data_IF_242306613190
#
_entry.id   IF_242306613190
#
_cell.length_a   1.000
_cell.length_b   1.000
_cell.length_c   1.000
_cell.angle_alpha   90.00
_cell.angle_beta   90.00
_cell.angle_gamma   90.00
#
_symmetry.space_group_name_H-M   'P 1'
#
loop_
_entity.id
_entity.type
_entity.pdbx_description
1 polymer ?
#
# COMPACT_ATOMS: atom_id res chain seq x y z
N UNK A 1 17.58 31.05 18.41
CA UNK A 1 17.11 29.75 18.19
C UNK A 1 16.11 29.22 16.96
N UNK A 2 16.17 29.46 15.74
CA UNK A 2 14.95 28.55 15.45
C UNK A 2 14.62 27.50 16.15
N UNK A 3 13.51 26.71 16.48
CA UNK A 3 13.34 25.14 17.11
C UNK A 3 13.78 24.09 16.08
N UNK A 4 14.48 23.30 16.86
CA UNK A 4 14.52 22.17 15.82
C UNK A 4 13.76 21.36 15.45
N UNK A 5 13.47 21.19 14.07
CA UNK A 5 12.46 20.38 13.61
C UNK A 5 12.84 19.22 13.13
N UNK A 6 11.65 18.51 14.15
CA UNK A 6 12.20 16.49 13.87
C UNK A 6 11.27 16.33 12.81
N UNK A 7 12.39 15.35 11.80
CA UNK A 7 10.94 14.74 11.29
C UNK A 7 10.72 13.45 11.42
N UNK A 8 9.11 13.10 11.55
CA UNK A 8 8.94 12.30 11.74
C UNK A 8 8.02 11.11 10.74
N UNK A 9 8.36 9.74 10.48
CA UNK A 9 7.70 9.14 10.04
C UNK A 9 6.52 8.37 10.73
N UNK A 10 5.57 7.86 10.98
CA UNK A 10 4.53 7.14 10.99
C UNK A 10 4.16 5.70 10.31
N UNK A 11 4.23 5.03 10.79
CA UNK A 11 3.38 3.51 10.03
C UNK A 11 2.20 3.26 10.48
N UNK A 12 1.25 3.14 9.71
CA UNK A 12 -0.21 3.13 10.03
C UNK A 12 -0.76 2.20 9.21
N UNK A 13 -1.81 1.40 9.00
CA UNK A 13 -2.88 0.65 8.67
C UNK A 13 -4.15 1.10 7.95
N UNK A 14 -4.62 1.00 6.70
CA UNK A 14 -5.86 1.55 6.10
C UNK A 14 -6.51 0.17 5.79
N UNK A 15 -7.67 -0.14 6.46
CA UNK A 15 -8.45 -1.21 6.49
C UNK A 15 -9.82 -1.06 5.98
N UNK A 16 -10.58 -1.68 6.57
CA UNK A 16 -12.05 -1.71 6.53
C UNK A 16 -13.02 -1.09 5.41
N UNK A 17 -13.89 0.16 5.89
CA UNK A 17 -14.66 1.04 4.46
C UNK A 17 -13.34 2.50 3.89
N UNK A 18 -12.64 2.30 4.33
CA UNK A 18 -11.24 3.35 4.38
C UNK A 18 -10.67 2.38 3.35
N UNK A 19 -10.45 1.40 2.61
CA UNK A 19 -9.87 1.05 1.28
C UNK A 19 -10.44 1.93 0.51
N UNK A 20 -11.86 2.05 0.38
CA UNK A 20 -12.54 2.56 -0.60
C UNK A 20 -12.10 4.29 -0.68
N UNK A 21 -12.00 5.00 0.05
CA UNK A 21 -11.86 6.48 -0.13
C UNK A 21 -9.98 6.47 -0.96
N UNK A 22 -10.62 7.63 -1.73
CA UNK A 22 -9.09 7.89 -2.80
C UNK A 22 -8.00 8.39 -1.75
N UNK A 23 -6.66 8.68 -2.56
CA UNK A 23 -5.50 9.27 -1.84
C UNK A 23 -5.69 10.47 -1.44
N UNK A 24 -6.38 11.54 -2.52
CA UNK A 24 -7.08 12.85 -2.10
C UNK A 24 -7.25 12.59 -0.77
N UNK A 25 -8.46 12.16 -0.52
CA UNK A 25 -9.28 12.25 0.82
C UNK A 25 -8.56 11.77 2.20
N UNK A 26 -8.02 10.38 1.86
CA UNK A 26 -6.74 9.88 2.77
C UNK A 26 -5.87 10.79 3.71
N UNK A 27 -5.66 12.04 2.78
CA UNK A 27 -4.52 13.73 2.36
C UNK A 27 -5.69 14.63 3.95
N UNK A 28 -7.19 14.61 3.07
CA UNK A 28 -7.74 15.10 3.41
C UNK A 28 -8.67 14.95 5.17
N UNK A 29 -8.07 13.71 5.30
CA UNK A 29 -8.55 12.65 6.62
C UNK A 29 -7.35 12.99 7.48
N UNK A 30 -5.83 12.91 6.90
CA UNK A 30 -5.52 12.89 7.91
C UNK A 30 -4.85 14.37 8.17
N UNK A 31 -5.17 15.43 7.37
CA UNK A 31 -5.11 16.54 7.50
C UNK A 31 -5.79 16.92 8.79
N UNK A 32 -7.06 16.54 9.05
CA UNK A 32 -7.90 16.41 10.13
C UNK A 32 -8.15 16.45 11.70
N UNK A 33 -6.77 14.58 11.11
CA UNK A 33 -6.62 13.94 12.17
C UNK A 33 -5.39 14.47 13.18
N UNK A 34 -4.55 15.50 12.13
CA UNK A 34 -3.08 16.19 12.75
C UNK A 34 -4.08 17.21 13.67
N UNK A 35 -4.92 17.72 13.39
CA UNK A 35 -5.77 19.11 14.02
C UNK A 35 -6.38 18.72 15.06
N UNK A 36 -6.77 17.80 15.11
CA UNK A 36 -7.40 17.03 16.21
C UNK A 36 -6.35 16.44 17.30
N UNK A 37 -5.62 15.79 16.86
CA UNK A 37 -4.19 15.26 17.58
C UNK A 37 -3.65 16.06 18.40
N UNK A 38 -3.89 17.38 18.41
CA UNK A 38 -2.73 18.83 18.96
C UNK A 38 -1.97 18.19 19.37
N UNK A 39 -0.98 17.74 18.53
CA UNK A 39 0.80 17.30 18.08
C UNK A 39 1.09 18.76 17.45
N UNK A 40 2.73 18.88 18.14
CA UNK A 40 2.95 20.30 17.64
C UNK A 40 3.78 20.01 15.86
N UNK A 41 2.46 20.11 15.36
CA UNK A 41 3.16 19.71 13.75
C UNK A 41 3.41 21.16 12.68
N UNK A 42 4.02 21.20 12.03
CA UNK A 42 4.71 22.18 11.49
C UNK A 42 3.81 22.43 10.12
N UNK A 43 3.51 23.61 10.03
CA UNK A 43 2.44 23.90 9.11
C UNK A 43 2.86 24.73 7.71
N UNK A 44 2.40 24.50 6.43
CA UNK A 44 2.83 25.50 5.74
C UNK A 44 2.21 27.23 5.69
N UNK A 45 3.55 27.78 5.29
CA UNK A 45 3.38 29.44 5.58
C UNK A 45 2.35 29.75 4.42
N UNK A 46 1.66 30.52 4.41
CA UNK A 46 0.31 31.10 3.60
C UNK A 46 -1.11 31.36 3.97
N UNK A 47 -1.64 31.90 3.48
CA UNK A 47 -3.67 32.31 3.66
C UNK A 47 -4.42 30.97 3.91
N UNK A 48 -3.93 29.81 3.91
CA UNK A 48 -4.42 28.04 3.92
C UNK A 48 -3.15 27.47 4.28
N UNK A 49 -3.08 28.02 5.69
CA UNK A 49 -2.03 26.75 6.27
C UNK A 49 -3.03 24.99 6.33
N UNK A 50 -1.85 24.26 6.21
CA UNK A 50 -1.88 22.89 6.17
C UNK A 50 -0.65 22.34 6.49
N UNK A 51 -0.85 20.88 7.17
CA UNK A 51 0.60 20.22 7.06
C UNK A 51 0.93 19.76 6.53
N UNK A 52 2.83 19.84 6.25
CA UNK A 52 3.25 19.14 5.29
C UNK A 52 3.70 17.90 5.33
N UNK A 53 2.95 17.34 4.52
CA UNK A 53 2.85 15.74 4.69
C UNK A 53 3.49 14.84 3.26
N UNK A 54 4.31 13.98 3.48
CA UNK A 54 4.61 13.41 2.53
C UNK A 54 4.22 11.81 3.11
N UNK A 55 3.35 11.03 1.66
CA UNK A 55 2.77 9.94 1.86
C UNK A 55 4.18 8.79 0.91
N UNK A 56 4.19 7.40 1.35
CA UNK A 56 4.42 6.46 0.35
C UNK A 56 3.56 5.89 -0.71
N UNK A 57 3.66 5.61 -1.86
CA UNK A 57 3.01 5.61 -3.04
C UNK A 57 1.78 4.92 -2.64
N UNK A 58 1.04 5.78 -3.38
CA UNK A 58 -0.89 5.18 -3.26
C UNK A 58 -1.17 4.18 -3.33
N UNK A 59 -2.09 3.57 -2.52
CA UNK A 59 -2.85 2.68 -3.30
C UNK A 59 -4.05 2.96 -4.01
N UNK A 60 -4.41 1.85 -4.43
CA UNK A 60 -5.69 2.38 -5.63
C UNK A 60 -6.58 1.79 -4.89
N UNK A 61 -7.85 2.48 -5.19
CA UNK A 61 -9.55 2.63 -4.29
C UNK A 61 -9.72 0.98 -4.64
N UNK A 62 -10.29 0.25 -3.63
CA UNK A 62 -10.48 -0.94 -2.95
C UNK A 62 -9.28 -1.93 -2.14
N UNK A 63 -8.02 -1.39 -2.35
CA UNK A 63 -6.89 -2.11 -1.38
C UNK A 63 -6.97 -1.63 -0.42
N UNK A 64 -6.44 -2.65 0.50
CA UNK A 64 -6.51 -2.43 2.16
C UNK A 64 -4.86 -2.26 2.23
N UNK A 65 -4.41 -2.15 2.98
CA UNK A 65 -3.12 -2.19 3.44
C UNK A 65 -2.84 -1.81 5.30
N UNK A 66 -1.99 -3.16 5.61
CA UNK A 66 -1.16 -2.93 7.17
C UNK A 66 0.10 -2.30 7.05
N UNK A 67 0.62 -1.38 6.29
CA UNK A 67 1.94 -0.89 6.14
C UNK A 67 1.47 0.48 5.09
N UNK A 68 1.47 1.69 5.61
CA UNK A 68 1.25 2.91 4.93
C UNK A 68 2.14 3.76 5.64
N UNK A 69 2.83 4.60 5.37
CA UNK A 69 3.72 5.13 5.97
C UNK A 69 3.52 6.97 5.30
N UNK A 70 3.40 8.00 6.53
CA UNK A 70 3.30 9.54 6.31
C UNK A 70 4.23 10.01 7.02
N UNK A 71 5.15 10.93 6.37
CA UNK A 71 6.06 12.11 6.90
C UNK A 71 5.95 13.05 7.32
N UNK A 72 6.09 13.67 8.02
CA UNK A 72 5.85 14.85 8.54
C UNK A 72 6.94 15.34 9.30
N UNK A 73 6.55 17.19 10.01
CA UNK A 73 7.89 17.46 10.55
C UNK A 73 6.94 18.04 11.57
N UNK A 74 7.72 18.66 13.01
CA UNK A 74 7.19 18.66 14.62
C UNK A 74 8.08 19.26 14.87
N UNK A 75 7.40 20.49 15.52
CA UNK A 75 7.75 21.85 16.38
C UNK A 75 9.05 21.91 17.80
N UNK A 76 8.56 20.47 18.29
CA UNK A 76 8.74 19.94 19.76
C UNK A 76 9.31 18.54 19.86
N UNK A 77 9.94 17.87 20.83
CA UNK A 77 10.17 16.95 20.89
C UNK A 77 8.95 15.73 21.68
N UNK A 78 8.39 14.77 21.04
CA UNK A 78 7.63 14.38 21.26
C UNK A 78 7.83 12.27 21.14
N UNK A 79 7.22 12.38 22.46
CA UNK A 79 7.86 10.77 22.77
C UNK A 79 7.13 9.96 21.43
N UNK A 80 7.36 9.05 20.85
CA UNK A 80 6.72 8.27 19.56
C UNK A 80 5.47 7.44 19.89
N UNK A 81 5.44 6.86 21.18
CA UNK A 81 4.30 6.13 21.65
C UNK A 81 3.26 7.51 22.33
N UNK A 82 3.56 8.51 22.40
CA UNK A 82 2.93 9.82 22.58
C UNK A 82 2.13 9.88 20.98
N UNK A 83 2.51 10.39 20.25
CA UNK A 83 2.51 10.56 18.64
C UNK A 83 1.69 9.25 18.65
N UNK A 84 1.87 7.96 18.57
CA UNK A 84 1.08 6.93 18.16
C UNK A 84 -0.27 6.96 18.90
N UNK A 85 -0.45 7.00 19.66
CA UNK A 85 -1.53 7.34 21.13
C UNK A 85 -2.61 7.90 20.17
N UNK A 86 -2.05 9.92 20.48
CA UNK A 86 -2.88 10.83 19.74
C UNK A 86 -3.10 10.76 18.51
N UNK A 87 -2.37 10.24 18.12
CA UNK A 87 -3.33 9.73 16.44
C UNK A 87 -4.14 8.99 16.62
N UNK A 88 -3.75 7.76 17.17
CA UNK A 88 -5.14 6.31 17.24
C UNK A 88 -6.27 7.37 17.75
N UNK A 89 -6.27 8.03 19.10
CA UNK A 89 -7.85 8.98 19.99
C UNK A 89 -7.78 9.74 18.59
N UNK A 90 -7.45 10.02 17.12
CA UNK A 90 -7.72 11.01 16.30
C UNK A 90 -8.28 10.33 14.99
N UNK A 91 -7.89 9.40 14.72
CA UNK A 91 -8.33 8.48 13.51
C UNK A 91 -9.59 7.80 12.93
N UNK A 92 -10.16 7.95 12.65
CA UNK A 92 -11.95 7.21 12.14
C UNK A 92 -11.26 5.80 11.67
N UNK A 93 -12.42 4.75 12.29
CA UNK A 93 -12.55 3.06 12.24
C UNK A 93 -11.75 3.26 10.38
N UNK A 94 -10.72 1.78 10.82
CA UNK A 94 -9.86 1.60 9.15
C UNK A 94 -8.43 2.46 9.41
N UNK A 95 -8.29 3.56 10.22
CA UNK A 95 -6.89 3.61 10.61
C UNK A 95 -6.44 3.46 11.84
N UNK A 96 -5.52 3.24 11.85
CA UNK A 96 -4.14 2.85 12.83
C UNK A 96 -3.16 3.23 13.02
N UNK A 97 -2.47 3.76 13.38
CA UNK A 97 -0.69 4.15 13.81
C UNK A 97 -0.45 3.12 14.17
N UNK A 98 0.77 2.61 13.91
CA UNK A 98 1.61 1.25 14.34
C UNK A 98 2.50 1.75 15.01
N UNK A 99 3.35 2.59 14.78
CA UNK A 99 4.84 3.13 15.16
C UNK A 99 5.06 4.35 14.31
N UNK A 100 5.83 4.45 14.66
CA UNK A 100 6.15 6.36 14.44
C UNK A 100 8.04 6.27 15.22
N UNK A 101 8.55 6.95 14.18
CA UNK A 101 10.45 6.98 14.13
C UNK A 101 10.40 8.30 13.41
N UNK A 102 11.76 8.26 13.37
CA UNK A 102 12.42 9.53 12.57
C UNK A 102 13.43 8.40 11.40
N UNK A 103 12.72 9.02 10.35
CA UNK A 103 13.19 8.02 9.01
C UNK A 103 14.36 8.44 8.35
N UNK A 104 14.81 7.20 8.51
CA UNK A 104 16.79 7.06 7.95
C UNK A 104 16.30 7.07 6.54
N UNK A 105 15.24 6.66 5.77
CA UNK A 105 15.22 6.60 4.67
C UNK A 105 14.24 7.41 3.34
N UNK A 106 13.71 7.26 1.93
CA UNK A 106 13.08 8.20 1.45
C UNK A 106 12.30 7.30 0.86
N UNK A 107 10.81 7.75 0.70
CA UNK A 107 10.20 7.22 -0.48
C UNK A 107 10.43 6.50 -1.62
N UNK A 108 10.95 7.53 -1.93
CA UNK A 108 12.04 6.67 -3.30
C UNK A 108 12.98 5.54 -3.34
N UNK A 109 12.96 5.10 -2.13
CA UNK A 109 13.98 3.78 -2.26
C UNK A 109 12.62 3.06 -1.69
N UNK A 110 11.58 2.80 -2.06
CA UNK A 110 10.61 1.70 -1.86
C UNK A 110 10.70 1.10 -3.08
N UNK A 111 11.12 -0.32 -2.98
CA UNK A 111 11.43 -0.75 -4.56
C UNK A 111 9.90 -1.85 -4.80
N UNK A 112 9.65 -2.45 -3.57
CA UNK A 112 8.96 -3.66 -3.95
C UNK A 112 7.82 -3.75 -2.82
N UNK A 113 6.49 -4.15 -2.92
CA UNK A 113 5.53 -4.05 -2.04
C UNK A 113 4.93 -5.96 -2.23
N UNK A 114 4.72 -6.59 -1.08
CA UNK A 114 3.82 -7.71 -0.63
C UNK A 114 2.60 -7.54 -0.60
N UNK A 115 1.62 -8.13 -2.10
CA UNK A 115 0.47 -7.90 -1.46
C UNK A 115 -0.39 -9.47 -1.75
N UNK A 116 -1.47 -9.56 -0.36
CA UNK A 116 -2.32 -10.51 -0.05
C UNK A 116 -3.45 -10.41 -0.89
N UNK A 117 -4.17 -11.35 -2.00
CA UNK A 117 -4.94 -11.19 -2.76
C UNK A 117 -6.15 -12.28 -2.87
N UNK A 118 -7.00 -12.21 -2.54
CA UNK A 118 -7.87 -13.35 -2.28
C UNK A 118 -8.88 -13.48 -2.85
N UNK A 119 -9.39 -14.19 -3.78
CA UNK A 119 -10.28 -14.74 -4.80
C UNK A 119 -11.39 -15.46 -3.87
N UNK A 120 -12.35 -15.20 -3.44
CA UNK A 120 -13.53 -15.72 -2.93
C UNK A 120 -14.50 -16.87 -4.13
N UNK A 121 -14.24 -17.92 -4.43
CA UNK A 121 -15.12 -19.06 -5.16
C UNK A 121 -15.11 -20.81 -4.43
N UNK A 122 -16.50 -20.98 -4.97
CA UNK A 122 -16.19 -22.52 -4.46
C UNK A 122 -14.95 -23.45 -4.94
N UNK A 123 -14.51 -23.38 -6.66
CA UNK A 123 -13.29 -24.23 -6.97
C UNK A 123 -12.28 -23.61 -6.80
N UNK A 124 -12.13 -22.96 -5.36
CA UNK A 124 -10.50 -22.46 -5.18
C UNK A 124 -9.87 -23.60 -4.95
N UNK A 125 -9.97 -24.99 -4.27
CA UNK A 125 -9.24 -26.10 -4.20
C UNK A 125 -8.83 -26.47 -5.80
N UNK A 126 -9.27 -26.49 -6.95
CA UNK A 126 -9.18 -26.79 -8.18
C UNK A 126 -8.72 -26.06 -8.95
N UNK A 127 -8.53 -24.92 -8.77
CA UNK A 127 -7.87 -23.80 -9.57
C UNK A 127 -6.19 -23.32 -9.05
N UNK A 128 -6.23 -24.23 -7.39
CA UNK A 128 -4.72 -23.48 -7.06
C UNK A 128 -4.04 -23.17 -7.93
N UNK A 129 -3.91 -25.16 -8.86
CA UNK A 129 -2.60 -25.35 -8.95
C UNK A 129 -2.45 -24.81 -10.53
N UNK A 130 -4.09 -24.38 -11.55
CA UNK A 130 -3.84 -23.81 -12.63
C UNK A 130 -3.16 -22.09 -12.11
N UNK A 131 -3.36 -21.72 -10.92
CA UNK A 131 -2.81 -20.06 -10.95
C UNK A 131 -1.20 -20.40 -10.80
N UNK A 132 -0.77 -21.34 -10.23
CA UNK A 132 0.72 -21.69 -9.99
C UNK A 132 1.37 -21.78 -11.36
N UNK A 133 0.67 -22.52 -12.21
CA UNK A 133 0.82 -22.92 -13.43
C UNK A 133 0.73 -21.68 -14.09
N UNK A 134 -0.21 -20.72 -14.26
CA UNK A 134 -0.18 -19.64 -15.27
C UNK A 134 0.64 -18.64 -14.38
N UNK A 135 1.34 -18.72 -13.67
CA UNK A 135 2.21 -17.47 -12.88
C UNK A 135 3.56 -17.82 -13.08
N UNK A 136 3.99 -19.30 -13.16
CA UNK A 136 5.34 -19.85 -13.36
C UNK A 136 6.11 -19.66 -14.85
N UNK A 137 5.40 -18.74 -15.97
CA UNK A 137 6.10 -18.84 -17.02
C UNK A 137 6.09 -17.24 -17.15
N UNK A 138 6.63 -16.88 -18.61
CA UNK A 138 6.45 -15.58 -19.39
C UNK A 138 4.84 -15.00 -19.12
N UNK A 139 5.14 -13.83 -18.34
CA UNK A 139 3.45 -13.20 -17.99
C UNK A 139 3.94 -11.78 -18.69
N UNK A 140 3.12 -11.61 -19.80
CA UNK A 140 2.86 -10.32 -20.45
C UNK A 140 1.43 -10.06 -20.56
N UNK A 141 1.38 -8.85 -20.14
CA UNK A 141 0.10 -7.87 -19.83
C UNK A 141 0.10 -6.82 -20.60
N UNK A 142 -1.35 -6.34 -21.02
CA UNK A 142 -1.66 -4.80 -21.56
C UNK A 142 -1.19 -4.21 -20.78
N UNK A 143 -0.68 -2.97 -20.86
CA UNK A 143 -0.70 -1.30 -20.50
C UNK A 143 -1.07 -0.80 -21.27
N UNK A 144 -1.62 0.44 -19.98
CA UNK A 144 -2.17 1.79 -21.25
C UNK A 144 -1.29 3.00 -20.47
N UNK A 145 -0.56 3.10 -21.30
CA UNK A 145 0.23 4.33 -21.51
C UNK A 145 -0.22 5.54 -21.83
N UNK A 146 0.35 6.94 -21.68
CA UNK A 146 0.23 8.32 -22.72
C UNK A 146 0.28 8.10 -24.16
N UNK A 147 1.41 7.04 -23.87
CA UNK A 147 1.50 7.44 -25.85
C UNK A 147 0.29 5.52 -26.56
N UNK A 148 -0.47 5.12 -26.31
CA UNK A 148 -1.38 4.14 -25.84
C UNK A 148 -0.99 3.02 -25.23
N UNK A 149 -1.26 2.07 -25.85
CA UNK A 149 -1.82 0.54 -24.85
C UNK A 149 -0.64 -0.40 -25.60
N UNK A 150 0.47 -1.24 -24.70
CA UNK A 150 1.37 -1.74 -25.36
C UNK A 150 1.70 -2.93 -24.29
N UNK A 151 2.08 -4.18 -24.92
CA UNK A 151 2.60 -5.20 -23.70
C UNK A 151 3.87 -4.58 -23.08
N UNK A 152 3.60 -5.47 -22.24
CA UNK A 152 4.42 -5.16 -20.72
C UNK A 152 4.76 -6.98 -20.23
N UNK A 153 5.97 -7.17 -20.27
CA UNK A 153 6.08 -8.47 -19.61
C UNK A 153 6.62 -8.24 -17.89
N UNK A 154 5.64 -8.77 -16.82
CA UNK A 154 5.42 -8.33 -15.72
C UNK A 154 6.52 -9.47 -15.25
N UNK A 155 7.07 -10.64 -15.72
CA UNK A 155 7.71 -12.17 -14.95
C UNK A 155 8.71 -11.44 -14.36
N UNK A 156 9.73 -10.48 -14.66
CA UNK A 156 10.90 -9.76 -13.46
C UNK A 156 10.61 -8.89 -12.58
N UNK A 157 9.42 -8.35 -12.98
CA UNK A 157 8.74 -7.77 -11.89
C UNK A 157 7.45 -8.09 -10.87
N UNK A 158 7.68 -9.04 -10.81
CA UNK A 158 6.39 -9.64 -10.01
C UNK A 158 7.48 -11.20 -9.05
N UNK A 159 6.85 -11.69 -8.36
CA UNK A 159 7.63 -12.94 -7.82
C UNK A 159 6.35 -13.55 -6.73
N UNK A 160 5.80 -14.86 -7.27
CA UNK A 160 5.06 -15.37 -6.44
C UNK A 160 5.53 -16.23 -5.06
N UNK A 161 5.08 -15.79 -4.42
CA UNK A 161 5.37 -16.16 -2.59
C UNK A 161 4.80 -17.38 -2.22
N UNK A 162 3.30 -17.22 -2.49
CA UNK A 162 2.31 -18.40 -2.32
C UNK A 162 0.95 -18.77 -2.46
N UNK A 163 0.55 -19.51 -3.17
CA UNK A 163 -0.44 -19.84 -3.55
C UNK A 163 -1.62 -20.77 -2.80
N UNK A 164 -2.47 -20.36 -1.61
CA UNK A 164 -3.39 -22.12 -1.35
C UNK A 164 -4.98 -21.54 -1.63
N UNK A 165 -5.48 -22.49 -1.62
CA UNK A 165 -6.85 -22.81 -1.24
C UNK A 165 -7.40 -23.29 -0.05
N UNK A 166 -8.35 -22.77 0.61
CA UNK A 166 -8.77 -22.78 2.10
C UNK A 166 -10.07 -22.10 1.65
N UNK A 167 -11.37 -22.56 2.67
CA UNK A 167 -12.34 -22.75 3.04
C UNK A 167 -13.26 -21.73 1.56
N UNK A 168 -13.03 -22.15 0.46
CA UNK A 168 -13.44 -21.40 -0.72
C UNK A 168 -13.17 -19.96 -0.87
N UNK A 169 -11.90 -20.04 -0.57
CA UNK A 169 -10.83 -19.04 -0.69
C UNK A 169 -9.68 -19.10 -1.44
N UNK A 170 -9.41 -18.64 -2.67
CA UNK A 170 -7.75 -19.23 -3.53
C UNK A 170 -7.37 -17.90 -2.61
N UNK A 171 -6.00 -17.61 -1.78
CA UNK A 171 -5.33 -17.00 -1.16
C UNK A 171 -4.10 -16.95 -1.57
N UNK A 172 -3.51 -15.86 -2.98
CA UNK A 172 -1.98 -15.62 -3.18
C UNK A 172 -1.46 -14.59 -2.39
N UNK A 173 0.02 -14.89 -2.13
CA UNK A 173 0.60 -13.75 -1.75
C UNK A 173 1.99 -13.41 -3.00
N UNK A 174 1.76 -12.37 -3.51
CA UNK A 174 2.59 -11.89 -4.19
C UNK A 174 3.79 -10.59 -4.51
N UNK A 175 5.21 -10.63 -4.96
CA UNK A 175 5.72 -9.60 -4.15
C UNK A 175 5.63 -8.58 -5.82
N UNK A 176 5.40 -7.54 -5.83
CA UNK A 176 5.32 -6.60 -6.93
C UNK A 176 6.08 -5.48 -6.77
N UNK A 177 6.96 -4.72 -7.92
CA UNK A 177 7.58 -4.21 -8.03
C UNK A 177 6.98 -2.93 -8.00
N UNK A 178 7.42 -1.83 -7.02
CA UNK A 178 6.73 -0.73 -7.18
C UNK A 178 7.81 0.71 -7.45
N UNK A 179 8.84 0.63 -8.03
CA UNK A 179 9.43 1.94 -9.31
C UNK A 179 8.87 1.89 -10.56
N UNK A 180 9.07 3.30 -10.38
CA UNK A 180 8.31 3.83 -11.90
C UNK A 180 8.13 2.87 -13.04
N UNK A 181 9.32 2.72 -13.49
CA UNK A 181 9.45 2.24 -14.96
C UNK A 181 8.56 0.67 -15.05
N UNK A 182 9.07 0.03 -14.07
CA UNK A 182 8.76 -2.07 -13.83
C UNK A 182 7.26 -1.51 -12.97
N UNK A 183 6.42 -0.51 -12.29
CA UNK A 183 5.14 -0.71 -11.62
C UNK A 183 4.24 -1.73 -12.35
N UNK A 184 4.00 -2.62 -11.00
CA UNK A 184 2.93 -3.86 -11.13
C UNK A 184 1.97 -3.48 -10.12
N UNK A 185 0.86 -3.23 -10.77
CA UNK A 185 -0.36 -2.48 -9.20
C UNK A 185 -1.20 -4.24 -9.68
N UNK A 186 -1.60 -5.06 -8.51
CA UNK A 186 -2.35 -6.00 -7.93
C UNK A 186 -3.24 -6.09 -9.36
N UNK A 187 -4.25 -4.96 -9.22
CA UNK A 187 -5.26 -5.26 -10.35
C UNK A 187 -4.90 -5.88 -11.76
N UNK A 188 -3.21 -5.22 -11.91
CA UNK A 188 -2.66 -5.70 -13.08
C UNK A 188 -2.45 -7.30 -13.66
N UNK A 189 -2.23 -7.85 -12.29
CA UNK A 189 -1.91 -9.37 -12.00
C UNK A 189 -3.66 -9.73 -11.61
N UNK A 190 -4.62 -9.25 -11.52
CA UNK A 190 -5.69 -9.83 -11.56
C UNK A 190 -6.37 -10.06 -12.62
N UNK A 191 -6.47 -8.67 -13.31
CA UNK A 191 -6.74 -9.11 -15.08
C UNK A 191 -6.18 -9.95 -15.68
N UNK A 192 -5.01 -10.29 -15.31
CA UNK A 192 -4.39 -11.81 -15.97
C UNK A 192 -4.72 -12.70 -15.52
N UNK A 193 -4.71 -13.19 -14.41
CA UNK A 193 -5.51 -14.33 -13.47
C UNK A 193 -6.94 -14.37 -14.41
N UNK A 194 -7.63 -13.67 -14.05
CA UNK A 194 -9.27 -13.82 -14.88
C UNK A 194 -8.75 -14.01 -16.14
N UNK A 195 -8.42 -13.39 -16.97
CA UNK A 195 -8.06 -13.57 -18.63
C UNK A 195 -7.24 -14.88 -19.06
N UNK A 196 -6.81 -15.94 -18.14
CA UNK A 196 -6.31 -17.04 -18.12
C UNK A 196 -7.19 -18.28 -17.28
N UNK A 197 -7.59 -17.41 -16.17
CA UNK A 197 -8.59 -18.65 -15.53
C UNK A 197 -9.94 -17.82 -15.41
N UNK A 198 -10.77 -18.05 -16.42
CA UNK A 198 -12.10 -17.42 -16.75
C UNK A 198 -13.34 -17.82 -15.31
N UNK A 199 -13.06 -18.34 -14.68
CA UNK A 199 -13.74 -19.44 -13.51
C UNK A 199 -13.93 -18.06 -11.93
N UNK A 200 -12.34 -17.57 -12.15
CA UNK A 200 -12.45 -16.26 -11.30
C UNK A 200 -12.57 -15.29 -11.87
N UNK A 201 -13.40 -14.90 -13.15
CA UNK A 201 -13.56 -13.62 -13.87
C UNK A 201 -14.68 -13.06 -12.88
N UNK A 202 -15.76 -13.74 -12.21
CA UNK A 202 -16.82 -13.23 -11.45
C UNK A 202 -16.67 -13.41 -10.00
N UNK A 203 -15.20 -13.20 -9.54
CA UNK A 203 -15.13 -13.92 -7.76
C UNK A 203 -15.18 -12.53 -7.04
N UNK A 204 -15.59 -12.33 -5.95
CA UNK A 204 -15.09 -11.18 -5.36
C UNK A 204 -13.67 -11.20 -4.61
N UNK A 205 -12.92 -10.17 -4.81
CA UNK A 205 -11.70 -9.86 -4.83
C UNK A 205 -11.14 -8.99 -4.01
N UNK A 206 -10.42 -9.73 -2.74
CA UNK A 206 -10.03 -9.05 -1.36
C UNK A 206 -8.23 -8.45 -1.78
N UNK A 207 -7.93 -7.37 -1.52
CA UNK A 207 -6.06 -6.78 -1.58
C UNK A 207 -6.28 -6.28 -0.71
N UNK A 208 -5.04 -7.05 -0.25
CA UNK A 208 -4.38 -6.25 1.01
C UNK A 208 -2.72 -6.00 0.76
N UNK A 209 -2.32 -5.08 0.76
CA UNK A 209 -0.75 -4.59 0.82
C UNK A 209 -0.47 -5.03 2.44
N UNK A 210 0.55 -5.94 2.15
CA UNK A 210 1.19 -6.72 3.49
C UNK A 210 2.37 -6.32 4.39
N UNK A 211 3.59 -5.64 3.21
CA UNK A 211 4.88 -5.45 3.47
C UNK A 211 5.09 -4.40 2.39
N UNK A 212 6.14 -3.38 2.57
CA UNK A 212 6.64 -2.82 1.82
C UNK A 212 8.52 -2.96 2.24
N UNK A 213 9.48 -2.83 0.87
CA UNK A 213 11.10 -3.13 1.05
C UNK A 213 11.63 -1.96 -0.08
N UNK A 214 12.78 -2.02 -0.02
CA UNK A 214 13.86 -1.36 -0.37
C UNK A 214 13.96 -2.21 -1.71
N UNK A 215 14.67 -1.50 -2.54
CA UNK A 215 15.28 -2.09 -3.97
C UNK A 215 15.72 -3.48 -4.17
N UNK A 216 16.36 -4.35 -3.25
CA UNK A 216 16.62 -5.20 -3.11
C UNK A 216 15.66 -6.03 -3.37
N UNK A 217 14.18 -6.09 -2.75
CA UNK A 217 13.05 -6.52 -2.51
C UNK A 217 13.40 -7.84 -1.36
N UNK A 218 14.00 -7.58 -0.26
CA UNK A 218 14.20 -8.46 0.56
C UNK A 218 14.20 -7.52 1.88
N UNK A 219 15.01 -6.75 2.27
CA UNK A 219 14.86 -5.67 3.14
C UNK A 219 13.54 -4.99 3.44
N UNK A 220 12.95 -4.77 4.60
CA UNK A 220 11.90 -4.51 5.00
C UNK A 220 11.92 -2.97 5.00
N UNK A 221 11.02 -2.46 4.40
CA UNK A 221 11.20 -0.46 3.95
C UNK A 221 10.61 -0.46 5.52
N UNK A 222 11.88 1.03 6.21
CA UNK A 222 11.20 1.77 7.96
C UNK A 222 11.57 3.36 7.60
#
# INVERSE_FOLDING_TARGET
MLPEVKKIRVEFSKTGALKYISHLDLNRTMQNVFLRSKLPIVYSQGFNPHPKTVFSPPLSVGVSSECEFVDFKMTEDVPYDVICRRLNESFPDGLRALSAYEPESKFSDIGWADYEIAFETPAATDLEGEVVEALSGEITVEKTGKAGTYDFNISQNMRLLSCRAENGMLTLRAKLSCKELTFVGPNLLIKYITEKIPALADSEVFICRKAVYFGDGETLFR
#
